data_IF_926153131362
#
_entry.id   IF_926153131362
#
_cell.length_a   1.000
_cell.length_b   1.000
_cell.length_c   1.000
_cell.angle_alpha   90.00
_cell.angle_beta   90.00
_cell.angle_gamma   90.00
#
_symmetry.space_group_name_H-M   'P 1'
#
loop_
_entity.id
_entity.type
_entity.pdbx_description
1 polymer ?
#
# COMPACT_ATOMS: atom_id res chain seq x y z
N UNK A 1 -64.02 -3.31 -37.50
CA UNK A 1 -62.81 -4.10 -35.67
C UNK A 1 -61.54 -4.66 -36.19
N UNK A 2 -61.48 -4.99 -37.81
CA UNK A 2 -60.42 -5.40 -38.28
C UNK A 2 -59.10 -4.52 -38.16
N UNK A 3 -59.28 -3.00 -38.78
CA UNK A 3 -58.02 -2.34 -38.66
C UNK A 3 -57.49 -1.76 -36.89
N UNK A 4 -58.00 -2.15 -36.36
CA UNK A 4 -57.28 -2.04 -34.75
C UNK A 4 -56.32 -2.89 -34.52
N UNK A 5 -56.87 -3.71 -35.02
CA UNK A 5 -55.79 -5.02 -34.51
C UNK A 5 -54.31 -4.96 -34.80
N UNK A 6 -53.68 -4.83 -36.60
CA UNK A 6 -52.33 -4.58 -36.93
C UNK A 6 -51.75 -3.17 -35.97
N UNK A 7 -52.25 -2.15 -35.35
CA UNK A 7 -52.33 -0.51 -34.60
C UNK A 7 -52.00 -1.21 -33.39
N UNK A 8 -52.26 -2.13 -32.92
CA UNK A 8 -52.20 -2.42 -31.74
C UNK A 8 -51.38 -3.74 -31.48
N UNK A 9 -51.19 -4.31 -32.40
CA UNK A 9 -49.98 -5.21 -32.70
C UNK A 9 -48.72 -4.71 -32.62
N UNK A 10 -48.88 -3.61 -33.93
CA UNK A 10 -47.21 -2.35 -33.92
C UNK A 10 -46.77 -1.77 -32.48
N UNK A 11 -47.54 -2.07 -32.16
CA UNK A 11 -47.62 -0.42 -30.52
C UNK A 11 -46.96 -1.93 -29.55
N UNK A 12 -47.74 -3.07 -29.38
CA UNK A 12 -47.27 -3.77 -28.43
C UNK A 12 -45.55 -4.48 -28.74
N UNK A 13 -45.50 -4.96 -30.17
CA UNK A 13 -44.13 -5.08 -30.91
C UNK A 13 -43.07 -4.82 -30.82
N UNK A 14 -43.21 -3.44 -30.76
CA UNK A 14 -41.88 -2.18 -30.85
C UNK A 14 -41.83 -1.51 -29.24
N UNK A 15 -43.10 -1.85 -28.31
CA UNK A 15 -42.93 -1.62 -26.49
C UNK A 15 -41.73 -2.91 -26.45
N UNK A 16 -42.21 -4.21 -26.91
CA UNK A 16 -41.13 -4.95 -26.14
C UNK A 16 -40.10 -4.84 -27.01
N UNK A 17 -39.75 -5.09 -27.92
CA UNK A 17 -38.67 -4.62 -29.00
C UNK A 17 -37.60 -3.39 -28.01
N UNK A 18 -38.28 -2.31 -27.80
CA UNK A 18 -37.61 -1.12 -27.14
C UNK A 18 -37.33 -1.32 -25.70
N UNK A 19 -38.05 -2.02 -24.84
CA UNK A 19 -37.91 -2.82 -23.78
C UNK A 19 -37.07 -4.06 -23.51
N UNK A 20 -36.63 -4.76 -24.70
CA UNK A 20 -35.62 -5.64 -24.39
C UNK A 20 -34.62 -5.00 -25.03
N UNK A 21 -34.02 -3.92 -26.04
CA UNK A 21 -33.13 -3.46 -25.76
C UNK A 21 -32.59 -2.37 -25.26
N UNK A 22 -33.50 -1.48 -24.12
CA UNK A 22 -33.41 -1.04 -23.25
C UNK A 22 -32.98 -1.67 -22.25
N UNK A 23 -33.63 -2.77 -22.33
CA UNK A 23 -32.62 -3.98 -20.80
C UNK A 23 -31.26 -4.57 -21.24
N UNK A 24 -30.77 -4.11 -22.69
CA UNK A 24 -29.53 -4.96 -22.69
C UNK A 24 -28.70 -3.42 -22.43
N UNK A 25 -28.86 -2.21 -23.02
CA UNK A 25 -28.16 -1.33 -23.04
C UNK A 25 -28.03 -0.86 -21.28
N UNK A 26 -29.01 -1.02 -20.56
CA UNK A 26 -29.11 -0.87 -18.97
C UNK A 26 -27.99 -1.80 -18.72
N UNK A 27 -27.95 -2.82 -18.71
CA UNK A 27 -27.32 -4.16 -18.09
C UNK A 27 -25.83 -4.02 -18.66
N UNK A 28 -25.29 -3.17 -19.80
CA UNK A 28 -24.28 -3.09 -20.58
C UNK A 28 -23.34 -1.70 -19.44
N UNK A 29 -24.14 -0.88 -19.67
CA UNK A 29 -24.23 0.81 -18.64
C UNK A 29 -23.85 0.62 -17.25
N UNK A 30 -24.61 -0.86 -16.42
CA UNK A 30 -24.05 -1.42 -15.44
C UNK A 30 -22.95 -2.06 -15.10
N UNK A 31 -22.85 -2.84 -15.77
CA UNK A 31 -21.67 -3.26 -15.31
C UNK A 31 -20.60 -2.24 -15.87
N UNK A 32 -20.46 -1.55 -17.14
CA UNK A 32 -19.18 -0.62 -17.43
C UNK A 32 -18.96 0.47 -15.61
N UNK A 33 -20.19 1.31 -15.70
CA UNK A 33 -20.22 1.82 -14.45
C UNK A 33 -19.75 1.58 -13.08
N UNK A 34 -20.51 0.07 -12.71
CA UNK A 34 -19.84 -0.92 -11.88
C UNK A 34 -18.24 -1.05 -11.69
N UNK A 35 -17.61 -1.27 -13.02
CA UNK A 35 -16.44 -1.46 -12.81
C UNK A 35 -15.39 -0.36 -12.95
N UNK A 36 -15.76 0.96 -13.31
CA UNK A 36 -15.43 1.82 -13.12
C UNK A 36 -15.53 2.72 -11.65
N UNK A 37 -16.50 2.50 -10.98
CA UNK A 37 -16.48 2.39 -9.40
C UNK A 37 -15.87 1.89 -8.52
N UNK A 38 -15.37 0.50 -9.25
CA UNK A 38 -14.75 -0.40 -8.12
C UNK A 38 -13.18 -0.18 -8.47
N UNK A 39 -12.80 0.36 -9.90
CA UNK A 39 -11.33 0.87 -9.54
C UNK A 39 -11.13 1.78 -8.97
N UNK A 40 -12.41 3.28 -9.02
CA UNK A 40 -11.80 4.11 -8.08
C UNK A 40 -12.01 4.22 -6.93
N UNK A 41 -12.39 3.19 -6.49
CA UNK A 41 -12.67 2.93 -5.38
C UNK A 41 -11.27 2.46 -4.91
N UNK A 42 -10.86 1.09 -5.28
CA UNK A 42 -9.61 0.77 -5.07
C UNK A 42 -8.40 1.77 -5.49
N UNK A 43 -7.84 2.85 -5.91
CA UNK A 43 -7.10 3.62 -6.66
C UNK A 43 -7.15 4.51 -5.13
N UNK A 44 -8.33 5.06 -4.45
CA UNK A 44 -8.97 5.52 -3.33
C UNK A 44 -8.10 4.98 -2.44
N UNK A 45 -8.02 3.78 -2.55
CA UNK A 45 -7.79 2.88 -1.02
C UNK A 45 -6.00 3.10 -1.10
N UNK A 46 -5.50 2.68 -2.47
CA UNK A 46 -4.20 2.36 -2.93
C UNK A 46 -3.46 3.58 -2.19
N UNK A 47 -4.18 5.00 -2.70
CA UNK A 47 -3.53 6.25 -1.88
C UNK A 47 -3.87 6.19 -1.00
N UNK A 48 -4.52 5.98 0.01
CA UNK A 48 -4.73 6.07 1.49
C UNK A 48 -3.26 4.91 1.75
N UNK A 49 -2.99 3.51 1.72
CA UNK A 49 -2.25 2.67 2.11
C UNK A 49 -0.85 3.07 1.75
N UNK A 50 -0.87 4.00 0.68
CA UNK A 50 0.43 4.44 0.03
C UNK A 50 0.98 5.38 0.76
N UNK A 51 -0.27 6.67 1.72
CA UNK A 51 0.12 7.74 2.10
C UNK A 51 0.09 7.13 3.77
N UNK A 52 0.05 6.04 4.17
CA UNK A 52 0.53 5.50 5.31
C UNK A 52 1.33 5.08 5.59
N UNK A 53 1.59 4.29 4.86
CA UNK A 53 3.08 3.25 4.78
C UNK A 53 4.88 4.10 4.09
N UNK A 54 4.10 5.68 3.26
CA UNK A 54 5.34 5.99 3.18
C UNK A 54 5.56 6.82 4.20
N UNK A 55 4.58 7.71 5.39
CA UNK A 55 4.65 8.37 6.51
C UNK A 55 5.90 7.61 7.68
N UNK A 56 5.19 6.29 7.23
CA UNK A 56 5.89 5.55 8.32
C UNK A 56 7.27 4.97 8.00
N UNK A 57 7.41 4.68 6.92
CA UNK A 57 9.01 4.57 6.36
C UNK A 57 9.51 5.80 6.17
N UNK A 58 9.36 6.65 6.53
CA UNK A 58 10.16 8.39 6.13
C UNK A 58 10.37 8.62 7.74
N UNK A 59 9.12 8.18 8.73
CA UNK A 59 9.54 9.09 10.32
C UNK A 59 10.52 7.64 10.85
N UNK A 60 10.52 6.58 10.78
CA UNK A 60 11.50 5.58 10.79
C UNK A 60 12.53 5.92 10.28
N UNK A 61 12.77 6.00 9.38
CA UNK A 61 14.42 6.38 8.80
C UNK A 61 14.85 8.32 9.25
N UNK A 62 13.77 8.67 9.47
CA UNK A 62 14.27 10.04 9.81
C UNK A 62 14.44 10.05 11.63
N UNK A 63 13.91 9.35 12.49
CA UNK A 63 14.36 9.46 13.88
C UNK A 63 15.56 8.32 14.37
N UNK A 64 15.67 7.24 12.83
CA UNK A 64 17.07 6.33 13.18
C UNK A 64 18.19 7.03 12.73
N UNK A 65 18.24 8.18 11.27
CA UNK A 65 19.36 9.69 11.46
C UNK A 65 19.42 10.29 12.56
N UNK A 66 18.89 10.88 13.16
CA UNK A 66 18.30 11.63 14.41
C UNK A 66 19.57 11.01 15.74
N UNK A 67 19.21 9.76 15.88
CA UNK A 67 19.57 8.69 16.72
C UNK A 67 21.24 8.88 16.52
N UNK A 68 21.38 8.39 15.52
CA UNK A 68 22.70 7.90 14.85
C UNK A 68 23.40 8.98 14.67
N UNK A 69 23.05 10.42 14.45
CA UNK A 69 23.92 11.38 14.48
C UNK A 69 24.11 12.15 16.50
N UNK A 70 23.08 11.89 16.71
CA UNK A 70 23.42 12.19 18.03
C UNK A 70 24.39 11.75 19.04
N UNK A 71 24.43 10.30 18.66
CA UNK A 71 25.81 9.45 18.85
C UNK A 71 27.06 9.67 18.17
N UNK A 72 27.21 9.78 16.77
CA UNK A 72 28.58 9.86 15.84
C UNK A 72 29.33 11.07 16.45
N UNK A 73 28.44 12.41 17.08
CA UNK A 73 29.46 13.70 16.93
C UNK A 73 29.97 13.46 18.42
N UNK A 74 29.74 12.81 19.84
CA UNK A 74 29.95 12.98 21.27
C UNK A 74 30.49 11.85 21.22
N UNK A 75 31.51 12.31 22.40
CA UNK A 75 32.60 11.79 22.75
C UNK A 75 32.21 10.19 23.66
N UNK A 76 31.19 9.63 23.03
CA UNK A 76 30.96 8.38 23.70
C UNK A 76 29.86 7.88 24.83
N UNK A 77 29.73 9.29 25.35
CA UNK A 77 29.19 9.87 26.82
C UNK A 77 27.37 9.98 26.26
N UNK A 78 26.74 9.30 26.21
CA UNK A 78 25.51 9.75 26.34
C UNK A 78 24.68 11.48 27.18
N UNK A 79 24.37 11.85 25.86
CA UNK A 79 23.73 13.27 26.36
C UNK A 79 22.22 13.24 26.48
N UNK A 80 21.73 13.84 27.24
CA UNK A 80 20.07 14.38 27.15
C UNK A 80 20.03 14.59 26.13
N UNK A 81 20.44 15.06 24.95
CA UNK A 81 20.15 15.18 23.47
C UNK A 81 19.48 13.46 22.91
N UNK A 82 20.73 12.87 23.02
CA UNK A 82 20.73 11.29 22.71
C UNK A 82 19.49 10.31 23.65
N UNK A 83 19.45 10.70 25.04
CA UNK A 83 18.25 10.26 25.34
C UNK A 83 16.86 10.39 24.71
N UNK A 84 16.48 11.74 24.47
CA UNK A 84 15.05 12.42 24.06
C UNK A 84 15.36 11.51 22.62
N UNK A 85 16.29 11.62 21.43
CA UNK A 85 16.33 10.88 20.45
C UNK A 85 16.35 9.38 20.84
N UNK A 86 16.88 8.80 21.77
CA UNK A 86 16.34 7.04 22.11
C UNK A 86 14.69 6.64 22.05
N UNK A 87 14.30 7.58 22.92
CA UNK A 87 13.12 7.48 22.93
C UNK A 87 11.77 7.85 21.85
N UNK A 88 12.31 8.87 21.01
CA UNK A 88 11.77 9.06 19.73
C UNK A 88 11.74 7.76 18.12
N UNK A 89 13.02 7.21 18.64
CA UNK A 89 13.41 6.36 17.93
C UNK A 89 12.52 4.54 18.21
N UNK A 90 12.41 4.71 19.68
CA UNK A 90 11.44 3.55 20.51
C UNK A 90 9.84 3.88 20.20
N UNK A 91 9.63 4.71 19.87
CA UNK A 91 8.16 5.22 19.59
C UNK A 91 7.86 5.04 18.40
N UNK A 92 8.68 5.13 17.02
CA UNK A 92 8.76 4.79 15.72
C UNK A 92 8.50 3.28 15.37
N UNK A 93 9.47 2.43 16.74
CA UNK A 93 9.73 1.01 16.65
C UNK A 93 8.06 0.37 17.22
N UNK A 94 7.44 0.95 18.39
CA UNK A 94 6.53 0.76 18.35
C UNK A 94 5.39 0.81 17.66
N UNK A 95 5.08 1.81 16.78
CA UNK A 95 4.40 2.40 16.03
C UNK A 95 4.79 1.28 14.50
N UNK A 96 5.69 1.10 14.14
CA UNK A 96 6.02 0.23 13.53
C UNK A 96 5.58 -1.26 13.64
N UNK A 97 5.87 -1.63 14.74
CA UNK A 97 5.41 -3.14 15.09
C UNK A 97 3.26 -3.11 15.49
N UNK A 98 3.32 -2.24 15.75
CA UNK A 98 1.58 -2.12 15.91
C UNK A 98 0.84 -2.41 14.55
N UNK A 99 1.39 -1.43 13.55
CA UNK A 99 1.29 -1.97 11.61
C UNK A 99 1.62 -2.87 11.26
N UNK A 100 2.67 -3.29 11.54
CA UNK A 100 3.70 -3.95 10.60
C UNK A 100 2.42 -5.38 9.66
N UNK A 101 1.77 -6.25 10.24
CA UNK A 101 0.85 -6.67 9.58
C UNK A 101 -0.45 -6.54 8.77
N UNK A 102 -1.12 -5.03 9.38
CA UNK A 102 -1.85 -4.26 8.34
C UNK A 102 -1.44 -4.14 7.47
N UNK A 103 -0.01 -3.24 7.38
CA UNK A 103 0.46 -2.81 6.59
C UNK A 103 0.77 -3.89 5.45
N UNK A 104 1.31 -4.68 5.46
CA UNK A 104 1.82 -5.81 4.90
C UNK A 104 0.80 -6.21 4.41
N UNK A 105 -0.33 -7.28 4.53
CA UNK A 105 -1.63 -7.66 4.26
C UNK A 105 -2.27 -6.17 2.88
N UNK A 106 -2.36 -5.08 3.86
CA UNK A 106 -2.76 -4.06 2.50
C UNK A 106 -2.02 -3.91 1.26
N UNK A 107 -0.56 -4.08 1.70
CA UNK A 107 0.55 -3.85 0.82
C UNK A 107 0.28 -4.99 -0.41
N UNK A 108 0.04 -6.58 0.26
CA UNK A 108 -0.23 -7.49 -0.73
C UNK A 108 -1.53 -7.56 -1.63
N UNK A 109 -2.61 -6.99 -0.74
CA UNK A 109 -3.94 -6.62 -1.21
C UNK A 109 -4.20 -5.71 -2.24
N UNK A 110 -3.35 -4.11 -2.53
CA UNK A 110 -3.30 -3.52 -3.33
C UNK A 110 -2.17 -3.07 -4.69
N UNK A 111 -1.18 -3.68 -3.69
CA UNK A 111 0.36 -3.62 -4.90
C UNK A 111 0.82 -4.67 -5.35
N UNK A 112 0.60 -6.10 -4.70
CA UNK A 112 1.39 -7.58 -4.80
C UNK A 112 2.18 -8.02 -4.17
N UNK A 113 2.23 -9.06 -4.12
CA UNK A 113 2.85 -9.98 -3.40
C UNK A 113 4.71 -8.98 -3.55
N UNK A 114 4.96 -8.85 -5.07
CA UNK A 114 6.75 -8.22 -4.91
C UNK A 114 7.00 -6.85 -3.92
N UNK A 115 6.04 -5.83 -4.75
CA UNK A 115 6.00 -5.00 -3.14
C UNK A 115 5.75 -5.30 -1.85
N UNK A 116 4.76 -6.34 -1.54
CA UNK A 116 4.99 -6.63 -0.26
C UNK A 116 6.37 -7.00 0.50
N UNK A 117 6.66 -8.35 -0.18
CA UNK A 117 8.08 -8.60 -0.18
C UNK A 117 9.19 -7.56 -0.04
N UNK A 118 9.55 -7.09 -0.94
CA UNK A 118 10.13 -5.72 -0.72
C UNK A 118 10.45 -4.96 0.23
N UNK A 119 8.94 -4.69 0.72
CA UNK A 119 9.01 -4.15 2.06
C UNK A 119 9.72 -4.69 3.42
N UNK A 120 9.23 -5.69 3.42
CA UNK A 120 9.08 -6.92 4.49
C UNK A 120 10.89 -6.97 4.98
N UNK A 121 11.43 -8.19 3.59
CA UNK A 121 12.43 -8.80 3.64
C UNK A 121 13.69 -7.97 3.21
N UNK A 122 13.60 -6.73 2.36
CA UNK A 122 14.44 -6.05 1.95
C UNK A 122 14.45 -4.67 2.96
N UNK A 123 13.69 -3.51 3.12
CA UNK A 123 13.44 -2.20 3.46
C UNK A 123 13.41 -2.77 4.85
N UNK A 124 12.55 -3.48 5.76
CA UNK A 124 12.29 -4.01 6.95
C UNK A 124 13.66 -4.38 7.57
N UNK A 125 14.02 -5.44 6.80
CA UNK A 125 15.09 -6.07 7.12
C UNK A 125 16.66 -5.15 7.49
N UNK A 126 16.62 -3.88 6.53
CA UNK A 126 17.83 -2.65 6.26
C UNK A 126 17.47 -2.24 7.61
N UNK A 127 16.09 -1.83 7.75
CA UNK A 127 15.33 -1.09 9.56
C UNK A 127 15.92 -2.07 10.66
N UNK A 128 15.95 -2.75 10.80
CA UNK A 128 16.27 -4.13 11.27
C UNK A 128 17.70 -4.33 11.61
N UNK A 129 18.30 -4.30 10.43
CA UNK A 129 19.87 -4.36 10.58
C UNK A 129 20.64 -3.17 11.21
N UNK A 130 20.02 -1.85 10.18
CA UNK A 130 20.73 -0.43 10.91
C UNK A 130 20.22 -0.08 12.44
N UNK A 131 19.09 -0.11 12.94
CA UNK A 131 18.72 -0.55 14.21
C UNK A 131 19.23 -1.24 14.75
N UNK A 132 19.82 -2.04 15.15
CA UNK A 132 20.17 -3.22 15.63
C UNK A 132 22.15 -2.26 16.24
N UNK A 133 22.97 -2.01 15.02
CA UNK A 133 23.63 -1.00 15.39
C UNK A 133 23.80 0.56 16.14
N UNK A 134 22.58 0.62 15.43
CA UNK A 134 22.43 2.27 16.30
C UNK A 134 22.18 1.67 17.89
N UNK A 135 21.47 0.99 18.14
CA UNK A 135 20.97 0.49 19.52
C UNK A 135 22.36 -0.58 20.22
N UNK A 136 23.19 -0.76 19.14
CA UNK A 136 24.72 -1.71 19.84
C UNK A 136 25.62 -0.16 20.21
N UNK A 137 25.53 0.60 19.31
CA UNK A 137 26.52 2.46 19.69
C UNK A 137 25.54 3.12 21.26
N UNK A 138 24.24 3.03 20.92
CA UNK A 138 23.62 3.37 22.17
C UNK A 138 24.36 3.05 23.75
N UNK A 139 24.49 1.30 23.78
CA UNK A 139 24.54 0.68 24.54
C UNK A 139 26.65 0.77 24.73
N UNK A 140 27.01 1.44 24.25
CA UNK A 140 28.40 1.82 23.92
C UNK A 140 29.15 0.32 23.75
N UNK A 141 28.72 -0.48 22.62
CA UNK A 141 28.85 -2.24 22.60
C UNK A 141 29.44 -1.64 20.96
N UNK A 142 30.57 -2.39 20.83
CA UNK A 142 31.53 -2.58 19.43
C UNK A 142 30.59 -3.77 18.52
N UNK A 143 30.27 -4.53 19.19
CA UNK A 143 29.86 -5.76 19.04
C UNK A 143 28.26 -5.34 17.38
N UNK A 144 28.79 -5.74 16.25
CA UNK A 144 28.26 -5.90 14.67
C UNK A 144 28.99 -4.90 13.69
N UNK A 145 28.37 -4.78 12.44
CA UNK A 145 28.61 -4.15 11.42
C UNK A 145 28.14 -2.59 12.15
N UNK A 146 29.12 -1.69 11.54
CA UNK A 146 29.27 0.07 12.24
C UNK A 146 28.20 0.16 10.79
N UNK A 147 27.17 0.87 11.73
CA UNK A 147 25.89 2.33 10.60
C UNK A 147 27.30 3.59 10.39
N UNK A 148 26.79 3.76 9.36
CA UNK A 148 26.96 5.16 8.98
C UNK A 148 26.16 5.76 7.74
N UNK A 149 26.70 6.99 7.43
CA UNK A 149 25.58 7.75 6.62
C UNK A 149 25.49 6.87 5.18
N UNK A 150 26.01 6.20 4.60
CA UNK A 150 26.11 5.92 3.42
C UNK A 150 25.60 4.46 3.70
N UNK A 151 25.49 4.24 4.29
CA UNK A 151 24.24 2.98 4.60
C UNK A 151 22.58 3.22 4.86
N UNK A 152 22.80 4.40 5.56
CA UNK A 152 21.39 5.24 5.90
C UNK A 152 21.02 5.89 4.72
N UNK A 153 21.75 6.60 3.57
CA UNK A 153 21.56 6.54 2.23
C UNK A 153 21.21 5.72 1.52
N UNK A 154 21.69 4.62 1.29
CA UNK A 154 21.19 3.58 0.57
C UNK A 154 19.47 3.17 0.99
N UNK A 155 19.35 2.77 2.55
CA UNK A 155 18.31 2.19 2.49
C UNK A 155 17.28 3.84 2.29
N UNK A 156 17.32 5.21 2.42
CA UNK A 156 16.98 6.11 1.97
C UNK A 156 16.62 5.69 0.49
N UNK A 157 17.62 5.53 -0.15
CA UNK A 157 17.28 5.46 -1.61
C UNK A 157 16.14 4.16 -2.00
N UNK A 158 16.65 3.14 -1.26
CA UNK A 158 15.36 2.05 -1.37
C UNK A 158 13.63 2.68 -0.86
N UNK A 159 13.78 3.08 0.14
CA UNK A 159 12.49 3.94 0.46
C UNK A 159 11.83 4.83 -0.44
N UNK A 160 12.45 5.49 -1.20
CA UNK A 160 12.42 6.53 -2.32
C UNK A 160 12.13 6.00 -3.64
N UNK A 161 12.79 4.83 -4.08
CA UNK A 161 12.56 4.43 -5.16
C UNK A 161 11.01 3.25 -4.93
N UNK A 162 11.07 2.76 -3.79
CA UNK A 162 9.92 1.86 -3.15
C UNK A 162 8.58 2.47 -3.58
N UNK A 163 8.85 3.75 -2.43
CA UNK A 163 7.24 4.78 -2.86
C UNK A 163 7.13 5.50 -4.43
N UNK A 164 8.19 5.62 -4.72
CA UNK A 164 8.20 5.76 -6.73
C UNK A 164 7.36 4.53 -6.99
N UNK A 165 7.32 3.26 -7.00
CA UNK A 165 7.10 1.93 -7.92
C UNK A 165 5.39 1.79 -7.11
N UNK A 166 5.15 2.44 -5.94
CA UNK A 166 3.59 2.38 -5.72
C UNK A 166 2.41 3.67 -6.18
N UNK A 167 3.42 4.79 -6.61
CA UNK A 167 2.99 6.09 -7.04
C UNK A 167 2.53 5.57 -8.30
N UNK A 168 3.38 4.87 -8.91
CA UNK A 168 3.57 4.32 -10.23
C UNK A 168 2.33 3.27 -10.82
N UNK A 169 1.84 2.37 -10.09
CA UNK A 169 0.98 1.44 -9.94
C UNK A 169 -0.37 2.24 -9.52
N UNK A 170 -0.28 3.10 -8.79
CA UNK A 170 -1.67 4.12 -8.53
C UNK A 170 -1.69 4.91 -9.73
N UNK A 171 -0.93 5.48 -10.26
CA UNK A 171 -1.30 5.93 -11.88
C UNK A 171 -1.37 5.26 -13.04
N UNK A 172 -0.66 4.30 -13.03
CA UNK A 172 -0.98 3.32 -14.22
C UNK A 172 -2.69 2.13 -13.85
N UNK A 173 -3.05 2.51 -12.89
CA UNK A 173 -4.47 1.16 -12.29
C UNK A 173 -3.89 -0.11 -12.14
N UNK A 174 -3.00 -0.65 -11.73
CA UNK A 174 -2.58 -1.58 -11.56
C UNK A 174 -2.78 -2.38 -10.15
N UNK A 175 -3.41 -1.36 -9.31
CA UNK A 175 -3.47 -1.25 -8.16
C UNK A 175 -5.33 -2.04 -7.96
N UNK A 176 -5.40 -2.50 -7.02
CA UNK A 176 -6.43 -3.98 -6.29
C UNK A 176 -6.76 -5.10 -6.86
N UNK A 177 -7.37 -5.83 -6.54
CA UNK A 177 -7.68 -7.20 -6.80
C UNK A 177 -7.75 -7.35 -8.49
N UNK A 178 -8.06 -6.55 -9.76
CA UNK A 178 -8.00 -6.79 -10.78
C UNK A 178 -7.13 -6.09 -11.57
N UNK A 179 -5.76 -5.55 -10.76
CA UNK A 179 -4.40 -5.00 -11.12
C UNK A 179 -3.04 -6.01 -10.64
N UNK A 180 -3.47 -6.06 -9.36
CA UNK A 180 -2.56 -7.46 -8.57
C UNK A 180 -2.10 -8.72 -8.93
N UNK A 181 -2.66 -8.80 -10.14
CA UNK A 181 -2.05 -10.54 -10.98
C UNK A 181 -2.86 -11.48 -10.09
N UNK A 182 -3.55 -11.36 -8.80
CA UNK A 182 -3.90 -12.69 -8.06
C UNK A 182 -4.81 -13.16 -8.52
N UNK A 183 -4.62 -14.83 -8.59
CA UNK A 183 -5.22 -15.94 -9.30
C UNK A 183 -6.16 -15.35 -9.11
N UNK A 184 -7.45 -15.84 -9.96
CA UNK A 184 -9.01 -16.23 -10.26
C UNK A 184 -9.35 -17.02 -8.78
N UNK A 185 -8.48 -18.29 -8.24
CA UNK A 185 -9.05 -18.98 -7.34
C UNK A 185 -9.13 -18.59 -5.92
N UNK A 186 -8.70 -17.21 -5.66
CA UNK A 186 -8.88 -15.95 -4.51
C UNK A 186 -10.09 -15.87 -4.41
N UNK A 187 -11.13 -15.97 -5.55
CA UNK A 187 -12.60 -15.66 -6.02
C UNK A 187 -13.58 -15.93 -5.67
N UNK A 188 -13.44 -17.44 -5.34
CA UNK A 188 -14.27 -18.25 -5.08
C UNK A 188 -14.87 -19.07 -3.71
N UNK A 189 -15.39 -18.26 -2.92
CA UNK A 189 -15.70 -18.57 -1.42
C UNK A 189 -17.13 -18.00 -1.07
N UNK A 190 -17.97 -18.00 -1.91
CA UNK A 190 -19.48 -18.27 -1.41
C UNK A 190 -20.48 -18.28 -2.55
N UNK A 191 -21.01 -19.18 -3.37
CA UNK A 191 -22.27 -19.26 -3.94
C UNK A 191 -22.87 -20.29 -3.87
N UNK A 192 -23.78 -21.18 -3.19
CA UNK A 192 -24.13 -22.77 -3.31
C UNK A 192 -24.21 -23.01 -1.99
N UNK A 193 -25.41 -23.00 -1.25
CA UNK A 193 -26.00 -23.24 -0.13
C UNK A 193 -27.76 -22.59 0.44
#
# INVERSE_FOLDING_TARGET
MNELMPVVAGFLLTTVLGGVLGFFFQRRAWAHQHRVQTRDRDRERAVMVFEEVSRLLDKRLYRLRLLYWSLAGETGTRSAKSETRMEGYRQVLFEWNDSINRNLALIQQYFGVELRDRFDNRIGADFVTLGKAVEAMWNGRADGEPIDDTRLNTLADQVYAYNLDMLQAIQTGTVGITGSGLPASARGGRAGG
#
